data_IF_616917996019
#
_entry.id   IF_616917996019
#
_cell.length_a   1.000
_cell.length_b   1.000
_cell.length_c   1.000
_cell.angle_alpha   90.00
_cell.angle_beta   90.00
_cell.angle_gamma   90.00
#
_symmetry.space_group_name_H-M   'P 1'
#
loop_
_entity.id
_entity.type
_entity.pdbx_description
1 polymer ?
#
# COMPACT_ATOMS: atom_id res chain seq x y z
N UNK A 1 39.93 44.48 60.84
CA UNK A 1 38.94 45.19 60.30
C UNK A 1 39.41 45.10 58.70
N UNK A 2 38.76 43.98 58.10
CA UNK A 2 39.30 44.01 56.02
C UNK A 2 38.25 42.84 56.11
N UNK A 3 36.81 43.88 55.10
CA UNK A 3 35.74 42.86 54.43
C UNK A 3 36.44 42.52 53.12
N UNK A 4 35.99 41.19 52.80
CA UNK A 4 36.33 40.75 51.45
C UNK A 4 35.23 40.55 51.30
N UNK A 5 34.64 41.73 49.92
CA UNK A 5 33.38 41.58 49.02
C UNK A 5 32.94 40.33 48.53
N UNK A 6 32.37 39.71 48.43
CA UNK A 6 32.03 38.18 47.87
C UNK A 6 30.85 38.86 46.30
N UNK A 7 32.07 38.86 45.10
CA UNK A 7 31.44 39.46 43.75
C UNK A 7 31.20 37.52 43.12
N UNK A 8 30.11 37.21 43.72
CA UNK A 8 29.51 36.11 42.47
C UNK A 8 28.63 36.78 41.51
N UNK A 9 29.54 36.34 40.03
CA UNK A 9 29.17 36.79 38.84
C UNK A 9 28.71 35.47 38.30
N UNK A 10 27.04 35.46 38.66
CA UNK A 10 26.24 34.32 37.97
C UNK A 10 26.66 34.55 36.37
N UNK A 11 27.21 33.49 35.59
CA UNK A 11 27.10 33.13 34.45
C UNK A 11 26.05 32.57 33.89
N UNK A 12 24.98 33.44 32.95
CA UNK A 12 24.15 32.96 32.72
C UNK A 12 24.47 32.49 31.71
N UNK A 13 25.02 30.91 31.62
CA UNK A 13 24.73 30.43 30.17
C UNK A 13 23.79 29.40 29.75
N UNK A 14 23.09 30.79 28.61
CA UNK A 14 21.95 30.17 27.82
C UNK A 14 22.43 28.78 27.03
N UNK A 15 22.09 28.04 27.34
CA UNK A 15 21.80 26.79 26.88
C UNK A 15 21.09 27.05 25.51
N UNK A 16 21.98 27.24 24.42
CA UNK A 16 21.03 26.81 22.95
C UNK A 16 20.86 25.19 22.88
N UNK A 17 19.57 25.60 23.07
CA UNK A 17 18.41 23.91 23.41
C UNK A 17 18.32 23.52 21.84
N UNK A 18 19.36 22.86 20.59
CA UNK A 18 18.97 22.37 19.63
C UNK A 18 17.93 21.23 19.91
N UNK A 19 16.49 21.63 19.76
CA UNK A 19 15.39 20.62 19.43
C UNK A 19 15.88 19.77 18.33
N UNK A 20 16.13 18.36 18.62
CA UNK A 20 16.55 17.78 17.45
C UNK A 20 15.09 16.87 17.01
N UNK A 21 14.92 17.14 15.98
CA UNK A 21 13.88 16.85 15.29
C UNK A 21 13.88 15.52 14.80
N UNK A 22 12.99 14.31 15.84
CA UNK A 22 13.34 13.35 15.77
C UNK A 22 12.63 13.20 14.13
N UNK A 23 13.39 12.30 13.58
CA UNK A 23 12.36 11.77 12.10
C UNK A 23 11.90 10.78 12.73
N UNK A 24 10.79 11.42 12.47
CA UNK A 24 9.49 10.33 12.28
C UNK A 24 9.72 9.51 11.45
N UNK A 25 10.21 8.27 11.64
CA UNK A 25 9.97 7.17 10.48
C UNK A 25 8.28 6.93 10.20
N UNK A 26 8.13 7.54 9.03
CA UNK A 26 6.76 7.19 8.71
C UNK A 26 6.71 5.56 8.31
N UNK A 27 5.97 4.62 9.21
CA UNK A 27 5.85 3.25 8.53
C UNK A 27 5.52 2.63 7.36
N UNK A 28 5.37 3.66 6.34
CA UNK A 28 5.20 3.66 4.63
C UNK A 28 5.99 3.91 4.25
N UNK A 29 7.72 4.08 4.72
CA UNK A 29 8.30 4.54 3.86
C UNK A 29 9.79 3.39 3.50
N UNK A 30 8.88 2.28 3.80
CA UNK A 30 9.26 1.10 3.30
C UNK A 30 8.47 -0.03 2.61
N UNK A 31 7.31 0.54 2.22
CA UNK A 31 6.38 0.15 1.10
C UNK A 31 7.05 -0.36 -0.02
N UNK A 32 7.79 -1.09 -0.40
CA UNK A 32 8.11 -1.51 -2.07
C UNK A 32 7.47 -0.92 -3.19
N UNK A 33 5.78 -2.12 -2.78
CA UNK A 33 5.04 -1.95 -3.88
C UNK A 33 3.72 -2.35 -3.39
N UNK A 34 2.78 -1.55 -3.87
CA UNK A 34 1.01 -2.40 -3.70
C UNK A 34 0.26 -2.88 -4.77
N UNK A 35 -0.20 -4.33 -4.90
CA UNK A 35 -1.06 -4.66 -5.69
C UNK A 35 -2.24 -4.71 -5.56
N UNK A 36 -3.48 -5.02 -5.88
CA UNK A 36 -4.31 -5.40 -5.74
C UNK A 36 -4.97 -6.25 -7.58
N UNK A 37 -5.66 -7.28 -7.01
CA UNK A 37 -6.35 -7.47 -8.43
C UNK A 37 -8.00 -8.72 -7.92
N UNK A 38 -8.47 -9.05 -8.70
CA UNK A 38 -9.08 -10.00 -9.11
C UNK A 38 -9.51 -10.94 -9.85
N UNK A 39 -9.37 -12.22 -8.94
CA UNK A 39 -10.00 -13.22 -9.89
C UNK A 39 -11.15 -14.05 -10.00
N UNK A 40 -11.86 -15.27 -10.89
CA UNK A 40 -12.82 -15.53 -10.59
C UNK A 40 -12.41 -16.69 -11.44
N UNK A 41 -12.73 -18.17 -10.69
CA UNK A 41 -12.43 -19.26 -11.27
C UNK A 41 -13.07 -20.07 -12.36
N UNK A 42 -14.47 -19.80 -12.40
CA UNK A 42 -14.99 -20.36 -13.29
C UNK A 42 -15.16 -19.60 -14.57
N UNK A 43 -14.23 -18.80 -15.11
CA UNK A 43 -14.85 -17.72 -15.98
C UNK A 43 -13.57 -18.32 -17.44
N UNK A 44 -14.32 -17.98 -18.74
CA UNK A 44 -14.00 -17.68 -19.93
C UNK A 44 -12.84 -16.57 -20.04
N UNK A 45 -11.95 -16.53 -20.67
CA UNK A 45 -10.94 -15.35 -21.20
C UNK A 45 -10.32 -14.64 -19.97
N UNK A 46 -10.17 -13.45 -19.72
CA UNK A 46 -9.57 -12.74 -19.22
C UNK A 46 -10.16 -12.64 -17.48
N UNK A 47 -9.78 -14.05 -16.81
CA UNK A 47 -10.39 -14.36 -15.57
C UNK A 47 -9.88 -13.51 -14.25
N UNK A 48 -8.01 -13.22 -14.56
CA UNK A 48 -7.89 -12.59 -13.72
C UNK A 48 -7.75 -11.49 -14.34
N UNK A 49 -7.48 -10.16 -13.46
CA UNK A 49 -6.80 -8.85 -13.47
C UNK A 49 -6.49 -8.39 -12.08
N UNK A 50 -5.39 -7.76 -12.54
CA UNK A 50 -4.37 -6.87 -11.15
C UNK A 50 -3.74 -5.83 -11.82
N UNK A 51 -3.75 -4.99 -10.81
CA UNK A 51 -2.50 -4.02 -11.12
C UNK A 51 -1.67 -4.21 -9.99
N UNK A 52 -0.20 -3.46 -9.94
CA UNK A 52 0.98 -3.40 -9.16
C UNK A 52 1.98 -2.09 -9.49
N UNK A 53 1.47 -1.25 -8.22
CA UNK A 53 2.29 -0.40 -7.93
C UNK A 53 3.61 0.04 -7.49
N UNK A 54 4.39 0.42 -7.78
CA UNK A 54 5.81 -0.13 -7.03
C UNK A 54 6.31 2.00 -6.97
N UNK A 55 7.26 1.84 -5.58
CA UNK A 55 7.85 2.97 -5.59
C UNK A 55 9.80 3.43 -5.86
N UNK A 56 10.08 2.32 -6.33
CA UNK A 56 11.06 2.26 -6.85
C UNK A 56 11.40 1.62 -8.29
N UNK A 57 11.63 1.76 -9.56
CA UNK A 57 10.84 3.24 -9.84
C UNK A 57 9.94 3.83 -9.91
N UNK A 58 8.93 4.59 -9.54
CA UNK A 58 8.06 4.97 -9.50
C UNK A 58 6.51 4.23 -10.55
N UNK A 59 5.77 3.47 -10.80
CA UNK A 59 5.42 2.94 -11.78
C UNK A 59 3.98 2.33 -11.71
N UNK A 60 3.17 1.81 -12.47
CA UNK A 60 1.91 0.82 -12.13
C UNK A 60 2.25 -0.33 -13.42
N UNK A 61 2.19 -0.79 -13.16
CA UNK A 61 1.74 -2.43 -14.17
C UNK A 61 -0.01 -2.69 -13.93
N UNK A 62 -0.33 -2.67 -14.96
CA UNK A 62 -1.60 -3.26 -14.91
C UNK A 62 -1.75 -4.54 -15.73
N UNK A 63 -2.33 -5.65 -15.62
CA UNK A 63 -2.27 -6.95 -16.14
C UNK A 63 -3.61 -7.82 -16.40
N UNK A 64 -3.33 -8.30 -17.40
CA UNK A 64 -5.22 -9.29 -18.06
C UNK A 64 -4.71 -10.97 -18.07
N UNK A 65 -4.88 -11.79 -17.54
CA UNK A 65 -4.17 -13.27 -17.45
C UNK A 65 -5.82 -14.07 -17.41
N UNK A 66 -5.57 -14.94 -18.30
CA UNK A 66 -6.78 -16.17 -18.57
C UNK A 66 -6.31 -17.13 -17.42
N UNK A 67 -7.31 -18.56 -16.65
CA UNK A 67 -7.49 -19.30 -15.85
C UNK A 67 -6.51 -20.38 -16.78
N UNK A 68 -6.80 -20.55 -17.72
CA UNK A 68 -6.06 -21.06 -19.37
C UNK A 68 -5.62 -21.54 -20.16
N UNK A 69 -6.54 -21.13 -20.99
CA UNK A 69 -5.71 -20.67 -22.68
C UNK A 69 -5.19 -19.96 -22.98
N UNK A 70 -4.15 -20.00 -22.93
CA UNK A 70 -3.42 -18.58 -22.73
C UNK A 70 -2.52 -18.41 -24.46
N UNK A 71 -2.90 -19.28 -25.22
CA UNK A 71 -2.87 -19.40 -26.76
C UNK A 71 -4.15 -18.23 -27.02
N UNK A 72 -5.10 -18.77 -26.53
CA UNK A 72 -6.46 -17.90 -27.41
C UNK A 72 -6.60 -16.57 -26.37
N UNK A 73 -5.68 -16.43 -25.27
CA UNK A 73 -6.21 -15.44 -24.02
C UNK A 73 -5.07 -14.99 -23.50
N UNK A 74 -3.72 -14.47 -24.33
CA UNK A 74 -2.54 -14.63 -23.71
C UNK A 74 -2.59 -13.31 -22.91
N UNK A 75 -1.53 -13.23 -22.15
CA UNK A 75 -1.13 -12.37 -21.11
C UNK A 75 -0.95 -10.89 -21.81
N UNK A 76 -1.99 -9.78 -21.50
CA UNK A 76 -1.79 -8.56 -21.79
C UNK A 76 -1.15 -7.85 -20.39
N UNK A 77 -0.10 -7.10 -20.52
CA UNK A 77 0.35 -6.18 -19.33
C UNK A 77 0.51 -5.12 -20.05
N UNK A 78 0.44 -3.84 -19.60
CA UNK A 78 1.01 -2.34 -19.80
C UNK A 78 1.19 -2.17 -18.44
N UNK A 79 2.49 -0.97 -19.04
CA UNK A 79 3.05 -0.50 -18.09
C UNK A 79 2.81 1.13 -18.01
N UNK A 80 2.26 1.87 -17.01
CA UNK A 80 1.74 3.16 -16.96
C UNK A 80 2.73 4.44 -16.25
N UNK A 81 2.91 5.50 -16.76
CA UNK A 81 3.35 6.62 -15.43
C UNK A 81 2.50 6.40 -13.78
N UNK A 82 2.89 6.16 -13.04
CA UNK A 82 1.92 6.66 -11.90
C UNK A 82 2.39 7.68 -10.98
N UNK A 83 1.80 8.71 -10.70
CA UNK A 83 2.03 10.17 -10.22
C UNK A 83 2.98 9.41 -8.69
N UNK A 84 3.72 10.35 -8.08
CA UNK A 84 4.10 10.70 -7.06
C UNK A 84 3.02 10.75 -5.52
N UNK A 85 2.30 11.46 -6.28
CA UNK A 85 0.88 12.67 -5.41
C UNK A 85 -0.18 11.15 -5.36
N UNK A 86 0.08 10.12 -5.98
CA UNK A 86 -0.76 8.87 -6.29
C UNK A 86 -0.67 8.11 -5.05
N UNK A 87 0.59 7.48 -5.44
CA UNK A 87 1.71 7.03 -4.49
C UNK A 87 1.59 7.33 -3.03
N UNK A 88 1.62 8.65 -2.80
CA UNK A 88 1.61 8.91 -1.50
C UNK A 88 -0.07 9.30 -1.35
N UNK A 89 -0.65 9.22 -1.38
CA UNK A 89 -2.17 9.43 -1.07
C UNK A 89 -2.50 7.68 -0.98
N UNK A 90 -1.86 6.45 -1.66
CA UNK A 90 -2.01 5.02 -1.91
C UNK A 90 -1.47 5.13 -0.57
N UNK A 91 -0.43 4.97 -0.20
CA UNK A 91 0.54 4.78 1.30
C UNK A 91 -0.06 5.54 2.41
N UNK A 92 -0.60 6.47 2.17
CA UNK A 92 -1.59 7.39 3.64
C UNK A 92 -2.80 6.75 3.91
N UNK A 93 -3.03 6.39 2.86
CA UNK A 93 -4.50 5.38 3.07
C UNK A 93 -4.64 3.92 3.89
N UNK A 94 -3.49 3.32 3.53
CA UNK A 94 -3.22 2.06 4.38
C UNK A 94 -2.33 2.57 5.62
N UNK A 95 -3.27 1.60 6.97
CA UNK A 95 -3.12 1.71 8.10
C UNK A 95 -2.61 0.30 8.36
N UNK A 96 -1.19 0.14 7.71
CA UNK A 96 -0.21 -0.71 8.29
C UNK A 96 -0.34 -1.71 9.59
N UNK A 97 -1.16 -1.29 10.11
CA UNK A 97 -0.90 -1.87 12.31
C UNK A 97 -2.69 -2.82 11.58
N UNK A 98 -3.92 -2.07 10.98
CA UNK A 98 -5.15 -2.88 10.68
C UNK A 98 -4.33 -3.61 9.29
N UNK A 99 -4.07 -3.56 8.51
CA UNK A 99 -3.92 -4.32 7.84
C UNK A 99 -2.68 -5.74 7.64
N UNK A 100 -1.94 -5.08 8.93
CA UNK A 100 -1.27 -6.88 9.36
C UNK A 100 -2.21 -7.80 10.05
N UNK A 101 -2.75 -6.61 10.88
CA UNK A 101 -3.58 -7.88 11.51
C UNK A 101 -4.91 -8.47 11.09
N UNK A 102 -5.23 -8.11 9.70
CA UNK A 102 -6.28 -9.06 9.31
C UNK A 102 -6.04 -10.55 8.69
N UNK A 103 -6.67 -11.44 8.95
CA UNK A 103 -6.79 -12.83 7.78
C UNK A 103 -6.44 -12.28 6.93
N UNK A 104 -5.12 -13.95 6.13
CA UNK A 104 -4.60 -13.91 4.57
C UNK A 104 -5.97 -14.28 3.67
N UNK A 105 -7.35 -14.90 4.20
CA UNK A 105 -8.63 -14.97 3.11
C UNK A 105 -9.63 -14.89 5.05
N UNK A 106 -10.30 -13.71 4.25
CA UNK A 106 -11.58 -13.57 4.39
C UNK A 106 -12.44 -13.65 4.30
N UNK A 107 -13.83 -14.17 4.84
CA UNK A 107 -14.85 -14.82 3.91
C UNK A 107 -14.93 -16.35 3.48
N UNK A 108 -15.37 -16.50 2.01
CA UNK A 108 -15.37 -17.21 1.17
C UNK A 108 -15.04 -16.78 -0.06
N UNK A 109 -13.59 -16.29 -0.57
CA UNK A 109 -13.66 -15.90 -1.62
C UNK A 109 -13.72 -16.87 -2.33
N UNK A 110 -14.32 -16.10 -4.09
CA UNK A 110 -14.80 -17.30 -4.98
C UNK A 110 -15.51 -18.32 -4.76
N UNK A 111 -16.14 -18.56 -3.60
CA UNK A 111 -17.47 -19.66 -3.80
C UNK A 111 -18.86 -18.82 -3.92
N UNK A 112 -19.23 -20.43 -4.98
CA UNK A 112 -20.18 -20.55 -6.03
C UNK A 112 -20.27 -19.58 -6.76
N UNK A 113 -18.63 -19.24 -7.32
CA UNK A 113 -18.22 -18.54 -8.56
C UNK A 113 -18.37 -16.91 -8.65
N UNK A 114 -18.57 -16.23 -7.31
CA UNK A 114 -18.67 -15.18 -6.69
C UNK A 114 -17.18 -13.96 -7.11
N UNK A 115 -16.50 -14.83 -7.03
CA UNK A 115 -15.07 -14.12 -7.79
C UNK A 115 -14.30 -13.82 -6.06
N UNK A 116 -12.99 -13.29 -6.44
CA UNK A 116 -12.14 -12.78 -5.24
C UNK A 116 -11.70 -11.36 -5.74
N UNK A 117 -11.08 -11.11 -4.76
CA UNK A 117 -10.45 -9.65 -4.68
C UNK A 117 -9.45 -9.83 -3.56
N UNK A 118 -7.94 -9.49 -3.82
CA UNK A 118 -6.75 -9.27 -3.50
C UNK A 118 -6.42 -8.02 -3.14
N UNK A 119 -5.96 -8.36 -1.57
CA UNK A 119 -4.32 -6.70 -1.69
C UNK A 119 -3.30 -7.70 -1.53
N UNK A 120 -2.31 -6.97 -1.67
CA UNK A 120 -1.01 -7.55 -1.51
C UNK A 120 0.38 -6.28 -1.28
N UNK A 121 0.17 -5.95 -0.38
CA UNK A 121 2.09 -5.04 0.22
C UNK A 121 3.06 -5.50 0.46
N UNK A 122 3.86 -5.41 -0.48
CA UNK A 122 5.37 -5.65 -0.26
C UNK A 122 6.15 -4.58 0.48
N UNK A 123 6.75 -4.71 1.62
CA UNK A 123 7.19 -4.05 2.47
C UNK A 123 9.16 -4.51 1.97
N UNK A 124 9.69 -4.09 2.56
CA UNK A 124 11.46 -4.04 2.05
C UNK A 124 11.57 -5.38 3.17
N UNK A 125 11.38 -6.00 3.91
CA UNK A 125 11.47 -6.83 4.79
C UNK A 125 10.59 -8.19 4.67
N UNK A 126 8.92 -7.74 4.01
CA UNK A 126 7.75 -9.12 4.34
C UNK A 126 6.77 -8.71 3.60
N UNK A 127 6.12 -9.42 3.25
CA UNK A 127 4.84 -9.42 2.85
C UNK A 127 3.37 -9.68 3.53
N UNK A 128 2.55 -9.07 2.69
CA UNK A 128 0.99 -9.71 3.44
C UNK A 128 0.24 -9.48 1.96
N UNK A 129 -0.90 -10.71 1.80
CA UNK A 129 -1.80 -10.97 0.71
C UNK A 129 -2.94 -11.05 1.69
N UNK A 130 -4.12 -10.16 1.35
CA UNK A 130 -5.43 -9.99 1.84
C UNK A 130 -6.43 -10.64 0.80
N UNK A 131 -6.97 -11.81 0.92
CA UNK A 131 -7.80 -12.15 0.23
C UNK A 131 -9.45 -12.52 0.26
N UNK A 132 -10.48 -11.50 0.01
CA UNK A 132 -11.54 -11.71 0.17
C UNK A 132 -12.78 -11.41 -0.86
N UNK A 133 -13.83 -11.76 -0.53
CA UNK A 133 -15.09 -12.05 -1.41
C UNK A 133 -14.93 -10.98 -2.34
N UNK A 134 -15.52 -11.20 -3.94
CA UNK A 134 -15.17 -10.08 -4.86
C UNK A 134 -16.97 -9.22 -4.21
N UNK A 135 -16.58 -7.73 -4.54
CA UNK A 135 -17.33 -7.15 -4.16
C UNK A 135 -17.72 -6.16 -2.66
N UNK A 136 -17.24 -7.27 -1.96
CA UNK A 136 -16.97 -7.10 -0.06
C UNK A 136 -16.12 -5.95 0.35
N UNK A 137 -16.41 -5.46 0.83
CA UNK A 137 -15.83 -4.38 1.88
C UNK A 137 -15.13 -5.13 3.45
N UNK A 138 -14.15 -4.82 3.37
CA UNK A 138 -13.57 -5.54 4.62
C UNK A 138 -12.90 -4.27 5.92
N UNK A 139 -13.55 -4.73 7.72
CA UNK A 139 -13.66 -3.92 7.95
C UNK A 139 -11.98 -3.25 8.60
N UNK A 140 -11.91 -1.68 8.37
CA UNK A 140 -10.71 -1.07 8.74
C UNK A 140 -10.25 -0.86 7.60
N UNK A 141 -10.14 -1.38 6.59
CA UNK A 141 -9.44 -0.79 5.06
C UNK A 141 -10.48 -0.70 3.93
N UNK A 142 -11.60 -0.43 4.30
CA UNK A 142 -12.65 0.04 3.18
C UNK A 142 -12.18 1.27 1.98
N UNK A 143 -11.45 2.41 2.61
CA UNK A 143 -11.01 3.34 1.98
C UNK A 143 -10.27 2.94 1.07
N UNK A 144 -9.30 1.85 1.51
CA UNK A 144 -8.17 1.24 0.64
C UNK A 144 -8.68 0.78 -0.16
N UNK A 145 -9.99 -0.64 -0.07
CA UNK A 145 -10.58 -1.37 -1.15
C UNK A 145 -11.20 -0.40 -2.20
N UNK A 146 -11.81 0.29 -1.89
CA UNK A 146 -12.33 1.36 -2.85
C UNK A 146 -10.97 2.26 -3.72
N UNK A 147 -10.38 2.85 -3.22
CA UNK A 147 -9.26 3.53 -3.77
C UNK A 147 -8.63 2.70 -5.20
N UNK A 148 -8.73 1.41 -4.41
CA UNK A 148 -7.73 0.31 -5.35
C UNK A 148 -8.79 -0.43 -6.24
N UNK A 149 -10.54 -0.30 -6.26
CA UNK A 149 -10.72 -0.42 -6.97
C UNK A 149 -11.20 0.27 -8.50
N UNK A 150 -10.95 1.97 -7.93
CA UNK A 150 -10.58 3.05 -8.76
C UNK A 150 -9.51 2.65 -9.26
N UNK A 151 -8.51 2.46 -9.45
CA UNK A 151 -6.85 2.51 -10.11
C UNK A 151 -7.77 1.51 -10.42
N UNK A 152 -7.74 -0.20 -10.68
CA UNK A 152 -8.25 -1.08 -10.76
C UNK A 152 -9.18 -0.67 -12.43
N UNK A 153 -10.17 -0.22 -12.30
CA UNK A 153 -11.40 0.62 -13.23
C UNK A 153 -10.42 1.42 -14.27
N UNK A 154 -9.35 2.51 -14.03
CA UNK A 154 -8.83 3.33 -14.66
C UNK A 154 -8.05 3.06 -15.34
N UNK A 155 -6.72 1.86 -15.16
CA UNK A 155 -6.06 1.13 -15.80
C UNK A 155 -5.93 -0.14 -16.87
N UNK A 156 -7.31 -1.17 -15.67
CA UNK A 156 -7.59 -2.19 -16.48
C UNK A 156 -7.98 -1.71 -18.06
N UNK A 157 -9.17 -0.44 -17.72
CA UNK A 157 -9.56 -0.10 -19.07
C UNK A 157 -8.90 -0.18 -20.44
N UNK A 158 -7.67 0.57 -20.10
CA UNK A 158 -6.75 0.92 -21.55
C UNK A 158 -5.58 -0.71 -21.71
N UNK A 159 -6.27 -1.84 -21.15
CA UNK A 159 -5.62 -2.82 -21.80
C UNK A 159 -6.98 -3.39 -22.05
#
# INVERSE_FOLDING_TARGET
MQWYALVVIFILVVRNGQSAKTKIIDKNDDIRSISSGSSFGECLGYCRRSINMTNVPIRLIALKESNGDSIKYPTIQRQFRFPSSRWKKLTAILDTQKFLKLDDRIGCPDCADGGAEWIQVNWSKKSKRVTFEHGKLVNGIEELINYLRILRKQYLKDL
#
